data_IF_709131794687
#
_entry.id   IF_709131794687
#
_cell.length_a   1.000
_cell.length_b   1.000
_cell.length_c   1.000
_cell.angle_alpha   90.00
_cell.angle_beta   90.00
_cell.angle_gamma   90.00
#
_symmetry.space_group_name_H-M   'P 1'
#
loop_
_entity.id
_entity.type
_entity.pdbx_description
1 polymer ?
#
# COMPACT_ATOMS: atom_id res chain seq x y z
N UNK A 1 9.25 11.73 -10.12
CA UNK A 1 8.22 12.07 -9.29
C UNK A 1 9.15 11.77 -7.91
N UNK A 2 10.05 10.93 -7.23
CA UNK A 2 10.58 11.49 -5.69
C UNK A 2 10.83 12.95 -5.60
N UNK A 3 11.51 13.53 -6.47
CA UNK A 3 11.61 14.96 -6.46
C UNK A 3 10.35 15.78 -6.50
N UNK A 4 9.26 15.74 -6.46
CA UNK A 4 8.09 16.11 -6.22
C UNK A 4 7.35 16.37 -5.17
N UNK A 5 8.23 15.59 -3.68
CA UNK A 5 7.94 15.59 -2.75
C UNK A 5 8.90 15.98 -1.68
N UNK A 6 10.00 15.97 -2.53
CA UNK A 6 11.25 16.28 -1.90
C UNK A 6 11.31 17.57 -0.65
N UNK A 7 11.15 18.73 -1.11
CA UNK A 7 10.89 19.40 -0.10
C UNK A 7 9.90 20.15 0.36
N UNK A 8 8.85 18.66 0.78
CA UNK A 8 7.84 18.97 1.80
C UNK A 8 7.73 17.86 2.60
N UNK A 9 8.82 17.05 2.51
CA UNK A 9 8.60 15.80 3.43
C UNK A 9 8.93 15.99 5.11
N UNK A 10 8.90 17.00 5.48
CA UNK A 10 8.74 17.44 6.77
C UNK A 10 7.23 17.63 7.15
N UNK A 11 6.93 18.50 6.33
CA UNK A 11 5.37 19.22 6.23
C UNK A 11 4.37 18.02 6.13
N UNK A 12 4.48 17.03 5.73
CA UNK A 12 4.01 15.63 4.74
C UNK A 12 3.89 14.94 6.28
N UNK A 13 4.55 14.96 7.42
CA UNK A 13 4.47 14.17 8.61
C UNK A 13 3.55 14.81 9.62
N UNK A 14 3.23 16.02 9.42
CA UNK A 14 2.22 16.80 10.43
C UNK A 14 0.95 16.82 9.92
N UNK A 15 0.82 16.86 8.58
CA UNK A 15 -0.34 17.36 7.83
C UNK A 15 -1.33 15.83 7.32
N UNK A 16 -0.61 14.82 7.09
CA UNK A 16 -1.19 13.73 6.97
C UNK A 16 -2.29 13.08 7.70
N UNK A 17 -3.64 12.47 7.55
CA UNK A 17 -4.39 12.01 8.37
C UNK A 17 -3.53 10.26 9.06
N UNK A 18 -3.36 9.87 10.07
CA UNK A 18 -3.23 8.68 10.84
C UNK A 18 -4.33 7.96 10.14
N UNK A 19 -4.10 6.85 9.87
CA UNK A 19 -5.06 5.14 9.76
C UNK A 19 -5.50 5.04 11.17
N UNK A 20 -6.79 4.49 11.47
CA UNK A 20 -7.16 3.62 12.68
C UNK A 20 -6.87 2.57 12.96
N UNK A 21 -5.86 2.67 14.16
CA UNK A 21 -5.63 1.64 14.78
C UNK A 21 -6.30 0.28 14.90
N UNK A 22 -7.98 0.12 14.81
CA UNK A 22 -8.41 -1.36 14.27
C UNK A 22 -8.38 -1.31 12.39
N UNK A 23 -7.61 -0.57 11.90
CA UNK A 23 -7.82 -0.94 10.76
C UNK A 23 -6.46 -1.80 10.67
N UNK A 24 -5.84 -1.45 11.18
CA UNK A 24 -4.45 -2.41 11.19
C UNK A 24 -4.61 -4.12 11.89
N UNK A 25 -5.58 -4.11 13.40
CA UNK A 25 -6.01 -5.27 13.83
C UNK A 25 -6.44 -6.23 12.80
N UNK A 26 -7.77 -5.69 12.03
CA UNK A 26 -8.11 -6.05 11.07
C UNK A 26 -7.43 -6.80 9.45
N UNK A 27 -6.61 -5.80 9.22
CA UNK A 27 -5.54 -6.47 8.67
C UNK A 27 -4.45 -7.71 9.13
N UNK A 28 -4.18 -7.45 10.08
CA UNK A 28 -3.43 -8.85 11.10
C UNK A 28 -4.81 -10.09 10.76
N UNK A 29 -5.88 -10.05 11.53
CA UNK A 29 -6.55 -11.07 11.05
C UNK A 29 -6.73 -11.22 10.14
N UNK A 30 -6.13 -11.10 8.71
CA UNK A 30 -6.30 -11.92 8.13
C UNK A 30 -5.41 -12.63 7.17
N UNK A 31 -4.22 -12.52 8.22
CA UNK A 31 -2.99 -13.70 7.98
C UNK A 31 -3.02 -14.22 8.79
N UNK A 32 -2.71 -15.71 8.86
CA UNK A 32 -2.39 -17.06 9.88
C UNK A 32 -1.09 -16.83 10.58
N UNK A 33 -0.47 -16.35 9.91
CA UNK A 33 1.06 -15.93 10.52
C UNK A 33 1.53 -14.70 10.10
N UNK A 34 2.23 -13.86 11.38
CA UNK A 34 2.32 -12.26 11.78
C UNK A 34 4.15 -12.47 11.39
N UNK A 35 5.11 -13.34 11.10
CA UNK A 35 6.61 -13.11 11.14
C UNK A 35 7.03 -11.69 10.29
N UNK A 36 6.26 -11.75 8.87
CA UNK A 36 7.36 -10.42 8.35
C UNK A 36 6.08 -9.80 7.69
N UNK A 37 6.23 -8.17 7.11
CA UNK A 37 4.95 -7.22 6.89
C UNK A 37 6.19 -6.49 5.74
N UNK A 38 5.53 -6.31 4.62
CA UNK A 38 6.24 -5.91 3.46
C UNK A 38 5.22 -4.09 2.89
N UNK A 39 5.60 -3.27 3.51
CA UNK A 39 5.01 -1.81 3.03
C UNK A 39 5.94 -1.48 2.17
N UNK A 40 5.43 -1.07 1.12
CA UNK A 40 5.65 -0.51 -0.29
C UNK A 40 5.04 0.45 -0.90
N UNK A 41 6.35 1.79 -0.99
CA UNK A 41 5.97 3.10 -1.25
C UNK A 41 6.01 3.67 0.37
N UNK A 42 6.57 3.59 1.32
CA UNK A 42 6.37 3.53 2.78
C UNK A 42 6.74 4.74 3.39
N UNK A 43 7.59 5.59 2.53
CA UNK A 43 7.17 7.35 2.69
C UNK A 43 8.30 7.16 3.72
N UNK A 44 7.52 8.32 4.64
CA UNK A 44 8.40 8.33 5.79
C UNK A 44 7.58 7.30 7.21
N UNK A 45 6.94 5.88 6.59
CA UNK A 45 6.75 5.23 7.45
C UNK A 45 5.57 5.27 8.20
N UNK A 46 4.36 5.84 7.46
CA UNK A 46 3.17 5.85 8.88
C UNK A 46 2.32 4.90 8.94
N UNK A 47 2.30 3.95 7.25
CA UNK A 47 1.90 2.71 7.64
C UNK A 47 2.33 1.49 8.37
N UNK A 48 3.81 1.86 7.98
CA UNK A 48 4.52 0.52 8.32
C UNK A 48 5.08 0.77 10.38
N UNK A 49 4.46 1.83 10.62
CA UNK A 49 4.95 1.57 11.88
C UNK A 49 3.05 1.42 12.67
N UNK A 50 2.08 1.23 11.90
CA UNK A 50 0.54 1.03 12.74
C UNK A 50 1.01 -0.59 12.29
N UNK A 51 1.39 -1.37 11.26
CA UNK A 51 1.54 -2.19 10.80
C UNK A 51 2.52 -3.25 11.84
N UNK A 52 3.82 -2.53 12.42
CA UNK A 52 4.68 -2.50 13.08
C UNK A 52 4.30 -3.38 14.62
N UNK A 53 3.01 -2.54 15.17
CA UNK A 53 2.27 -3.31 16.19
C UNK A 53 2.22 -4.42 16.10
N UNK A 54 1.27 -5.10 15.01
CA UNK A 54 0.88 -6.80 14.99
C UNK A 54 2.15 -7.90 14.36
N UNK A 55 3.00 -7.01 13.73
CA UNK A 55 4.29 -8.03 12.77
C UNK A 55 5.04 -8.14 13.59
N UNK A 56 5.60 -9.26 13.70
CA UNK A 56 7.51 -9.06 14.37
C UNK A 56 8.43 -8.22 13.73
N UNK A 57 7.80 -8.09 12.34
CA UNK A 57 9.15 -7.48 11.35
C UNK A 57 8.46 -7.00 10.68
N UNK A 58 8.38 -5.52 10.40
CA UNK A 58 8.23 -4.90 8.94
C UNK A 58 9.42 -4.65 8.04
N UNK A 59 9.61 -4.99 6.64
CA UNK A 59 10.41 -3.99 5.44
C UNK A 59 9.83 -2.80 5.25
N UNK A 60 9.68 -1.41 5.27
CA UNK A 60 9.61 -0.38 4.53
C UNK A 60 10.25 -0.14 3.71
N UNK A 61 9.78 -0.03 1.90
CA UNK A 61 10.77 -0.23 1.18
C UNK A 61 9.89 1.21 0.51
N UNK A 62 10.93 2.36 -0.19
CA UNK A 62 10.74 3.25 -1.15
C UNK A 62 11.70 3.52 -1.97
N UNK A 63 11.21 4.07 -3.48
CA UNK A 63 12.48 5.13 -4.43
C UNK A 63 13.27 6.14 -3.81
N UNK A 64 12.35 6.44 -2.94
CA UNK A 64 13.19 8.12 -2.51
C UNK A 64 13.85 7.89 -1.25
N UNK A 65 14.92 8.06 -1.32
CA UNK A 65 16.11 8.10 -0.18
C UNK A 65 15.77 9.21 1.27
N UNK A 66 15.01 10.19 0.30
CA UNK A 66 14.71 11.40 1.09
C UNK A 66 13.55 10.92 2.14
N UNK A 67 12.56 10.02 1.67
CA UNK A 67 11.60 10.10 2.28
C UNK A 67 11.99 9.22 3.25
N UNK A 68 12.41 8.50 3.05
CA UNK A 68 13.61 7.29 4.42
C UNK A 68 13.92 8.02 5.35
N UNK A 69 14.95 9.08 4.58
CA UNK A 69 15.55 9.62 5.81
C UNK A 69 14.93 10.24 6.96
N UNK A 70 13.57 10.38 6.88
CA UNK A 70 12.66 11.33 7.53
C UNK A 70 11.86 9.85 8.04
N UNK A 71 11.71 8.84 7.94
CA UNK A 71 11.17 7.73 8.41
C UNK A 71 11.34 7.44 10.00
N UNK A 72 9.88 7.60 10.72
CA UNK A 72 9.96 7.66 12.60
C UNK A 72 10.74 6.07 12.53
N UNK A 73 11.61 5.91 13.49
CA UNK A 73 12.33 4.51 13.80
C UNK A 73 11.41 4.22 14.38
N UNK A 74 11.23 2.62 14.27
CA UNK A 74 10.87 1.92 15.22
C UNK A 74 11.73 0.34 15.34
N UNK A 75 11.79 -0.08 16.80
CA UNK A 75 12.90 -1.29 16.60
C UNK A 75 12.36 -2.56 15.63
N UNK A 76 10.67 -2.97 15.15
CA UNK A 76 10.21 -3.79 14.14
C UNK A 76 10.30 -3.53 12.79
N UNK A 77 10.71 -2.03 12.61
CA UNK A 77 10.77 -1.58 11.01
C UNK A 77 11.61 -1.63 10.45
N UNK A 78 12.94 -1.90 9.48
CA UNK A 78 13.46 -1.67 8.68
C UNK A 78 13.02 -1.04 7.39
N UNK A 79 13.49 0.27 6.86
CA UNK A 79 13.65 1.10 6.17
C UNK A 79 14.65 0.75 4.92
N UNK A 80 13.95 0.52 3.55
CA UNK A 80 15.40 0.10 2.52
C UNK A 80 15.21 1.24 1.51
N UNK A 81 15.85 1.61 1.26
CA UNK A 81 15.85 2.13 -0.24
C UNK A 81 15.91 1.09 -1.27
N UNK A 82 14.93 0.95 -2.13
CA UNK A 82 14.50 0.35 -3.46
C UNK A 82 14.65 0.85 -4.32
N UNK A 83 15.77 1.37 -5.18
CA UNK A 83 16.07 2.28 -6.76
C UNK A 83 15.78 1.04 -7.97
N UNK A 84 14.75 1.88 -9.21
CA UNK A 84 14.40 0.92 -10.30
C UNK A 84 15.32 0.06 -10.81
N UNK A 85 16.90 0.29 -10.34
CA UNK A 85 17.68 -0.43 -11.01
C UNK A 85 18.10 -1.67 -10.24
N UNK A 86 17.74 -2.02 -9.29
CA UNK A 86 17.39 -2.94 -8.25
C UNK A 86 16.61 -3.80 -9.05
N UNK A 87 17.40 -5.18 -9.06
CA UNK A 87 16.90 -6.59 -10.09
C UNK A 87 16.19 -7.35 -9.47
N UNK A 88 15.17 -7.99 -9.58
CA UNK A 88 14.29 -8.71 -8.91
C UNK A 88 14.62 -9.53 -7.96
N UNK A 89 15.77 -10.81 -8.31
CA UNK A 89 16.10 -11.65 -7.27
C UNK A 89 17.10 -11.13 -6.60
N UNK A 90 17.70 -9.90 -6.55
CA UNK A 90 18.26 -8.91 -5.20
C UNK A 90 17.04 -8.23 -4.36
N UNK A 91 16.41 -8.38 -5.02
CA UNK A 91 14.57 -7.72 -4.23
C UNK A 91 14.14 -8.79 -3.22
N UNK A 92 13.95 -9.36 -3.88
CA UNK A 92 13.55 -10.99 -3.57
C UNK A 92 14.23 -11.82 -2.25
N UNK A 93 15.86 -11.54 -2.55
CA UNK A 93 16.85 -11.68 -1.46
C UNK A 93 16.80 -10.42 -0.56
N UNK A 94 16.84 -9.52 -0.52
CA UNK A 94 16.41 -8.48 0.71
C UNK A 94 15.14 -8.60 1.60
N UNK A 95 14.24 -9.14 1.01
CA UNK A 95 13.28 -9.34 1.68
C UNK A 95 12.72 -10.63 2.24
N UNK A 96 14.10 -11.51 2.24
CA UNK A 96 13.98 -12.86 3.10
C UNK A 96 13.88 -14.00 2.04
N UNK A 97 13.45 -13.34 1.00
CA UNK A 97 13.60 -14.98 0.11
C UNK A 97 12.01 -15.56 -0.56
N UNK A 98 11.07 -16.37 -1.37
CA UNK A 98 10.32 -16.59 -1.78
C UNK A 98 9.29 -17.40 -0.77
N UNK A 99 7.89 -16.65 -0.89
CA UNK A 99 6.95 -17.16 0.26
C UNK A 99 7.37 -16.82 1.81
N UNK A 100 8.01 -15.64 1.80
CA UNK A 100 8.08 -15.36 3.12
C UNK A 100 7.57 -14.33 3.83
N UNK A 101 6.57 -13.40 2.81
CA UNK A 101 5.84 -12.01 3.33
C UNK A 101 5.00 -12.54 4.16
N UNK A 102 4.14 -12.24 4.55
CA UNK A 102 2.86 -12.33 5.26
C UNK A 102 1.77 -11.74 4.60
N UNK A 103 1.94 -10.10 4.90
CA UNK A 103 1.45 -9.42 4.53
C UNK A 103 2.07 -8.12 4.01
N UNK A 104 1.53 -7.67 2.54
CA UNK A 104 2.29 -6.58 2.13
C UNK A 104 1.23 -5.87 1.99
N UNK A 105 1.73 -4.49 2.24
CA UNK A 105 0.68 -3.20 2.35
C UNK A 105 1.06 -1.81 1.40
N UNK A 106 0.07 -1.46 0.80
CA UNK A 106 0.56 -0.13 -0.21
C UNK A 106 -0.51 0.73 0.58
N UNK A 107 0.15 1.97 1.20
CA UNK A 107 -0.82 2.71 2.02
C UNK A 107 -0.86 4.34 0.63
N UNK A 108 -1.64 4.52 -0.05
CA UNK A 108 -1.41 5.69 -1.17
C UNK A 108 -0.60 6.17 -2.27
N UNK A 109 0.10 4.88 -2.60
CA UNK A 109 1.21 4.64 -3.35
C UNK A 109 1.10 4.24 -4.83
N UNK A 110 0.05 3.00 -4.62
CA UNK A 110 0.39 1.64 -5.64
C UNK A 110 0.07 2.48 -7.21
N UNK A 111 -0.80 3.90 -7.04
CA UNK A 111 -1.03 4.36 -8.63
C UNK A 111 0.56 4.87 -9.31
N UNK A 112 1.58 4.69 -8.57
CA UNK A 112 2.62 5.28 -9.07
C UNK A 112 3.60 3.96 -9.80
N UNK A 113 3.14 2.96 -9.73
CA UNK A 113 3.89 1.50 -9.74
C UNK A 113 3.94 0.84 -11.10
N UNK A 114 4.72 0.85 -11.62
CA UNK A 114 4.76 -0.50 -12.83
C UNK A 114 3.98 -1.75 -12.48
N UNK A 115 2.86 -1.66 -12.67
CA UNK A 115 1.85 -2.65 -11.74
C UNK A 115 2.36 -4.23 -12.39
N UNK A 116 2.31 -4.55 -13.48
CA UNK A 116 2.62 -5.92 -13.82
C UNK A 116 4.41 -6.32 -13.00
N UNK A 117 5.10 -5.45 -13.04
CA UNK A 117 6.48 -5.65 -12.18
C UNK A 117 6.22 -6.23 -10.77
N UNK A 118 5.39 -4.85 -10.34
CA UNK A 118 4.75 -5.46 -8.52
C UNK A 118 4.32 -6.03 -8.38
N UNK A 119 2.99 -6.65 -8.98
CA UNK A 119 2.63 -8.17 -9.06
C UNK A 119 3.22 -9.24 -9.51
N UNK A 120 4.28 -9.04 -9.98
CA UNK A 120 5.21 -10.34 -10.12
C UNK A 120 5.85 -10.47 -9.01
N UNK A 121 6.60 -9.35 -8.03
CA UNK A 121 7.68 -9.69 -7.09
C UNK A 121 6.47 -9.74 -6.33
N UNK A 122 4.89 -9.38 -5.55
CA UNK A 122 4.81 -10.17 -4.66
C UNK A 122 3.46 -11.41 -4.91
N UNK A 123 3.54 -11.88 -5.76
CA UNK A 123 3.40 -13.54 -6.15
C UNK A 123 4.61 -14.06 -5.82
N UNK A 124 5.43 -13.60 -6.00
CA UNK A 124 6.77 -14.49 -5.56
C UNK A 124 7.35 -14.16 -4.01
N UNK A 125 6.83 -13.69 -3.51
CA UNK A 125 7.22 -13.08 -2.06
C UNK A 125 6.16 -13.26 -1.02
N UNK A 126 4.74 -13.48 -1.48
CA UNK A 126 3.95 -13.86 -0.56
C UNK A 126 3.56 -15.09 -0.46
N UNK A 127 3.48 -15.06 1.11
CA UNK A 127 3.45 -16.61 1.63
C UNK A 127 2.59 -17.31 1.20
N UNK A 128 2.89 -18.63 0.99
CA UNK A 128 2.01 -19.70 0.32
C UNK A 128 1.69 -20.76 0.99
N UNK A 129 0.22 -20.88 2.16
CA UNK A 129 -1.00 -20.27 1.54
C UNK A 129 -1.24 -19.23 3.20
N UNK A 130 -1.80 -18.38 2.35
CA UNK A 130 -2.22 -17.90 3.25
C UNK A 130 -1.90 -16.16 3.44
N UNK A 131 -0.95 -16.02 2.98
CA UNK A 131 -0.39 -14.53 2.51
C UNK A 131 -1.48 -13.72 2.01
N UNK A 132 -1.61 -11.59 2.67
CA UNK A 132 -2.36 -11.25 2.33
C UNK A 132 -1.63 -10.22 1.62
N UNK A 133 -2.64 -9.27 0.12
CA UNK A 133 -2.02 -7.80 -0.12
C UNK A 133 -3.09 -7.02 0.12
N UNK A 134 -2.94 -5.92 0.87
CA UNK A 134 -3.55 -5.06 0.86
C UNK A 134 -3.13 -3.62 0.65
N UNK A 135 -4.29 -2.73 -0.10
CA UNK A 135 -4.00 -1.68 -0.50
C UNK A 135 -5.17 -0.76 -0.55
N UNK A 136 -4.56 0.28 0.12
CA UNK A 136 -5.90 1.26 0.30
C UNK A 136 -5.12 2.84 -0.01
N UNK A 137 -6.03 3.62 0.10
CA UNK A 137 -5.78 5.39 0.44
C UNK A 137 -7.04 6.13 0.74
N UNK A 138 -7.13 7.16 0.73
CA UNK A 138 -8.14 8.16 0.75
C UNK A 138 -7.96 9.27 0.03
N UNK A 139 -9.20 9.50 -0.24
CA UNK A 139 -9.30 11.09 -1.25
C UNK A 139 -10.88 12.01 -0.39
N UNK A 140 -10.54 12.68 -0.57
CA UNK A 140 -11.68 13.89 -0.09
C UNK A 140 -11.89 13.86 0.89
N UNK A 141 -11.58 15.06 2.02
CA UNK A 141 -11.96 14.97 3.42
C UNK A 141 -13.31 15.64 3.40
N UNK A 142 -13.82 15.18 4.15
CA UNK A 142 -15.10 15.30 4.91
C UNK A 142 -15.38 15.97 6.03
N UNK A 143 -15.57 17.46 6.00
CA UNK A 143 -15.78 18.55 7.62
C UNK A 143 -17.21 18.53 7.83
N UNK A 144 -17.74 19.52 7.04
CA UNK A 144 -19.10 19.87 7.14
C UNK A 144 -20.09 20.27 5.92
N UNK A 145 -21.08 20.18 6.20
CA UNK A 145 -22.13 20.71 5.06
C UNK A 145 -22.23 22.33 4.37
N UNK A 146 -20.77 23.02 5.11
CA UNK A 146 -20.54 24.47 4.40
C UNK A 146 -19.68 24.37 3.52
N UNK A 147 -18.55 23.44 4.24
CA UNK A 147 -16.97 23.18 3.71
C UNK A 147 -16.81 22.57 2.57
N UNK A 148 -17.44 21.28 2.49
CA UNK A 148 -17.59 20.47 1.32
C UNK A 148 -17.76 20.27 0.49
N UNK A 149 -18.74 21.25 -0.32
CA UNK A 149 -18.90 21.60 -1.72
C UNK A 149 -17.84 22.92 -2.40
N UNK A 150 -17.52 23.37 -1.34
CA UNK A 150 -16.58 24.06 -1.28
C UNK A 150 -14.74 23.27 -1.99
N UNK A 151 -14.50 22.41 -1.09
CA UNK A 151 -13.82 21.73 -1.62
C UNK A 151 -13.85 20.64 -2.88
N UNK A 152 -15.35 20.10 -2.68
CA UNK A 152 -15.92 19.41 -4.19
C UNK A 152 -15.89 20.27 -5.55
N UNK A 153 -16.37 21.39 -5.76
CA UNK A 153 -16.00 22.23 -6.85
C UNK A 153 -14.20 22.77 -6.60
N UNK A 154 -13.36 22.57 -5.55
CA UNK A 154 -11.70 22.61 -6.36
C UNK A 154 -11.80 21.72 -6.78
N UNK A 155 -11.99 20.49 -6.50
CA UNK A 155 -11.18 19.25 -6.75
C UNK A 155 -11.39 18.95 -7.97
N UNK A 156 -12.85 19.15 -8.46
CA UNK A 156 -13.12 19.06 -10.08
C UNK A 156 -12.55 20.07 -10.94
N UNK A 157 -12.37 21.13 -10.46
CA UNK A 157 -12.15 22.75 -11.24
C UNK A 157 -10.18 22.04 -11.17
N UNK A 158 -9.74 21.36 -10.42
CA UNK A 158 -8.51 21.24 -10.49
C UNK A 158 -8.34 19.50 -11.59
N UNK A 159 -9.48 18.66 -11.82
CA UNK A 159 -9.40 17.56 -12.53
C UNK A 159 -8.13 17.59 -13.57
N UNK A 160 -8.11 18.81 -14.13
CA UNK A 160 -7.88 17.98 -15.84
C UNK A 160 -6.07 18.26 -15.52
N UNK A 161 -5.75 18.87 -14.51
CA UNK A 161 -4.39 19.59 -13.97
C UNK A 161 -3.38 18.22 -13.35
N UNK A 162 -4.22 17.39 -12.77
CA UNK A 162 -4.14 15.91 -12.12
C UNK A 162 -3.21 15.37 -12.94
N UNK A 163 -1.94 14.82 -12.48
CA UNK A 163 -1.32 13.58 -13.62
C UNK A 163 -2.37 12.05 -13.42
N UNK A 164 -3.06 11.99 -14.31
CA UNK A 164 -3.70 11.00 -15.11
C UNK A 164 -3.70 9.80 -14.34
N UNK A 165 -2.65 9.31 -13.45
CA UNK A 165 -1.98 7.66 -12.38
C UNK A 165 -2.91 8.29 -11.50
N UNK A 166 -2.97 9.60 -10.98
CA UNK A 166 -3.61 10.05 -9.82
C UNK A 166 -5.27 9.48 -9.85
N UNK A 167 -5.95 9.31 -11.14
CA UNK A 167 -7.52 8.94 -10.77
C UNK A 167 -7.63 7.66 -10.42
N UNK A 168 -6.61 6.43 -10.26
CA UNK A 168 -6.85 5.54 -10.01
C UNK A 168 -7.35 5.40 -8.10
N UNK A 169 -6.41 6.84 -7.15
CA UNK A 169 -6.76 7.04 -5.91
C UNK A 169 -8.13 7.35 -6.03
N UNK A 170 -8.11 8.53 -7.01
CA UNK A 170 -9.68 9.40 -6.26
C UNK A 170 -10.92 8.46 -7.17
N UNK A 171 -10.89 7.67 -7.84
CA UNK A 171 -11.80 6.73 -8.11
C UNK A 171 -12.09 5.62 -6.81
N UNK A 172 -11.39 5.95 -5.96
CA UNK A 172 -11.12 4.45 -5.00
C UNK A 172 -10.69 3.61 -5.18
N UNK A 173 -9.54 3.20 -5.90
CA UNK A 173 -8.82 2.24 -6.67
C UNK A 173 -10.15 0.95 -6.99
N UNK A 174 -11.55 1.41 -7.64
CA UNK A 174 -12.34 0.64 -8.18
C UNK A 174 -11.88 -0.42 -9.20
N UNK A 175 -11.07 0.84 -10.09
CA UNK A 175 -10.67 0.09 -11.25
C UNK A 175 -9.53 -0.29 -11.56
N UNK A 176 -8.28 -0.47 -10.51
CA UNK A 176 -7.36 -0.95 -10.48
C UNK A 176 -7.16 -2.09 -10.89
N UNK A 177 -6.29 -2.75 -11.76
CA UNK A 177 -6.14 -4.52 -12.12
C UNK A 177 -5.45 -4.93 -10.83
N UNK A 178 -6.24 -5.88 -10.33
CA UNK A 178 -5.78 -6.78 -8.88
C UNK A 178 -6.25 -8.05 -9.60
N UNK A 179 -4.93 -8.64 -9.52
CA UNK A 179 -4.66 -9.94 -10.04
C UNK A 179 -5.22 -11.16 -8.72
N UNK A 180 -5.22 -10.73 -7.22
CA UNK A 180 -5.47 -11.41 -6.46
C UNK A 180 -6.54 -11.59 -5.93
N UNK A 181 -6.83 -13.22 -5.56
CA UNK A 181 -8.63 -13.46 -4.84
C UNK A 181 -8.59 -12.54 -3.53
N UNK A 182 -10.32 -11.64 -3.81
CA UNK A 182 -10.71 -11.00 -2.81
C UNK A 182 -10.53 -11.88 -1.32
N UNK A 183 -10.38 -11.25 -0.38
CA UNK A 183 -10.74 -11.64 1.11
C UNK A 183 -11.95 -11.32 1.65
N UNK A 184 -12.84 -10.72 1.03
CA UNK A 184 -14.15 -9.94 2.11
C UNK A 184 -13.96 -8.89 2.35
N UNK A 185 -12.87 -8.02 2.82
CA UNK A 185 -12.50 -7.20 3.23
C UNK A 185 -12.70 -5.65 2.31
N UNK A 186 -13.58 -5.81 1.33
CA UNK A 186 -13.78 -4.60 0.36
C UNK A 186 -14.36 -3.70 1.05
N UNK A 187 -13.80 -2.08 1.07
CA UNK A 187 -15.27 -1.36 1.11
C UNK A 187 -14.33 0.02 -0.01
N UNK A 188 -15.21 1.23 -0.09
CA UNK A 188 -15.23 1.94 -1.88
C UNK A 188 -13.38 2.17 -1.34
N UNK A 189 -13.00 2.50 -0.97
CA UNK A 189 -11.72 2.89 -0.75
C UNK A 189 -10.42 1.45 -0.59
N UNK A 190 -10.99 0.15 -0.36
CA UNK A 190 -9.68 -0.65 -0.17
C UNK A 190 -9.61 -1.91 -0.67
N UNK A 191 -8.96 -2.57 -1.09
CA UNK A 191 -9.26 -3.57 -2.02
C UNK A 191 -8.08 -4.63 -1.36
N UNK A 192 -8.31 -5.67 -0.87
CA UNK A 192 -7.27 -6.57 0.10
C UNK A 192 -7.85 -7.93 -1.04
N UNK A 193 -6.46 -8.57 -1.32
CA UNK A 193 -6.90 -10.37 -1.73
C UNK A 193 -5.27 -11.01 -1.21
N UNK A 194 -5.86 -12.22 -1.69
CA UNK A 194 -4.74 -13.36 -1.64
C UNK A 194 -4.01 -13.70 -2.87
N UNK A 195 -2.94 -14.99 -2.92
CA UNK A 195 -2.51 -15.66 -3.68
C UNK A 195 -4.16 -16.79 -4.53
N UNK A 196 -4.37 -16.59 -5.98
CA UNK A 196 -5.45 -17.49 -6.53
C UNK A 196 -4.99 -19.02 -5.78
N UNK A 197 -5.76 -19.81 -5.26
CA UNK A 197 -5.60 -21.12 -5.18
C UNK A 197 -5.94 -21.38 -6.65
N UNK A 198 -5.03 -22.44 -6.97
CA UNK A 198 -5.44 -23.33 -7.69
C UNK A 198 -5.79 -24.46 -7.39
N UNK A 199 -7.39 -24.33 -7.15
CA UNK A 199 -8.02 -25.51 -7.10
C UNK A 199 -9.40 -25.48 -8.12
N UNK A 200 -9.56 -26.37 -9.07
CA UNK A 200 -10.58 -26.29 -9.99
C UNK A 200 -12.43 -26.10 -9.66
N UNK A 201 -13.00 -25.37 -9.81
CA UNK A 201 -14.73 -25.09 -9.74
C UNK A 201 -14.46 -24.18 -10.80
N UNK A 202 -15.24 -24.87 -11.61
CA UNK A 202 -16.54 -26.19 -11.82
C UNK A 202 -17.53 -24.85 -11.87
N UNK A 203 -18.08 -24.17 -12.52
CA UNK A 203 -19.68 -24.21 -12.61
C UNK A 203 -20.45 -22.51 -12.58
N UNK A 204 -20.36 -21.87 -13.27
CA UNK A 204 -21.74 -20.92 -13.58
C UNK A 204 -21.18 -19.28 -12.89
N UNK A 205 -21.44 -18.55 -14.11
CA UNK A 205 -22.14 -17.41 -13.73
C UNK A 205 -23.47 -17.32 -13.36
N UNK A 206 -24.02 -16.18 -12.77
CA UNK A 206 -24.92 -15.60 -12.56
C UNK A 206 -24.47 -13.79 -12.65
#
# INVERSE_FOLDING_TARGET
MAGLFDKQAEIYVDARPTYPTEWYSKLAALTPQHSLAWDVGTGNGQAALGVAEHYEQVIGTDISENQLKHAKQHPRVKYIHTPLSLSDDEFVTLMGGENKVDLVTVAEAVHWFDLPKFYSLVTRLLRKPGGVIAVWGYYGMVVSTTFDPLTKRLREATNPFWDPRAHLLLDGYRTLPFPFESVGCEDDEVIVGSHRSQAPRGGFVI
#
